data_IF_073210077888
#
_entry.id   IF_073210077888
#
_cell.length_a   1.000
_cell.length_b   1.000
_cell.length_c   1.000
_cell.angle_alpha   90.00
_cell.angle_beta   90.00
_cell.angle_gamma   90.00
#
_symmetry.space_group_name_H-M   'P 1'
#
loop_
_entity.id
_entity.type
_entity.pdbx_description
1 polymer ?
#
# COMPACT_ATOMS: atom_id res chain seq x y z
N UNK A 1 24.72 29.03 52.85
CA UNK A 1 24.51 30.30 52.25
C UNK A 1 24.25 30.31 51.05
N UNK A 2 23.54 30.51 50.79
CA UNK A 2 23.51 31.48 49.33
C UNK A 2 23.00 29.82 48.06
N UNK A 3 22.31 29.50 47.51
CA UNK A 3 20.92 30.54 47.21
C UNK A 3 20.86 31.45 45.53
N UNK A 4 20.02 31.41 44.88
CA UNK A 4 19.90 31.99 43.81
C UNK A 4 20.12 31.90 42.51
N UNK A 5 19.50 31.56 41.21
CA UNK A 5 18.73 32.59 40.96
C UNK A 5 18.94 33.60 39.89
N UNK A 6 18.01 32.94 38.87
CA UNK A 6 16.86 33.74 38.12
C UNK A 6 17.86 34.91 36.84
N UNK A 7 16.68 34.83 36.16
CA UNK A 7 16.99 36.63 35.31
C UNK A 7 17.91 36.76 33.82
N UNK A 8 16.89 36.45 32.87
CA UNK A 8 16.50 37.41 31.91
C UNK A 8 17.50 38.20 30.89
N UNK A 9 16.79 38.42 30.20
CA UNK A 9 16.03 39.68 29.09
C UNK A 9 16.28 39.57 27.78
N UNK A 10 15.61 39.40 26.87
CA UNK A 10 15.06 40.28 25.43
C UNK A 10 15.85 41.50 25.26
N UNK A 11 17.12 41.39 23.23
CA UNK A 11 16.60 42.97 23.09
C UNK A 11 16.14 42.57 21.79
N UNK A 12 15.35 43.46 21.81
CA UNK A 12 14.98 44.14 20.16
C UNK A 12 15.66 44.42 19.35
N UNK A 13 15.50 44.53 17.84
CA UNK A 13 15.92 45.89 16.83
C UNK A 13 15.71 45.45 15.37
N UNK A 14 14.41 45.51 14.75
CA UNK A 14 14.85 45.98 13.34
C UNK A 14 15.39 47.19 13.17
N UNK A 15 15.75 47.50 11.76
CA UNK A 15 15.04 47.89 10.69
C UNK A 15 15.99 47.84 9.29
N UNK A 16 15.94 47.14 7.77
CA UNK A 16 15.11 48.64 7.28
C UNK A 16 14.45 47.91 6.30
N UNK A 17 13.67 49.01 5.79
CA UNK A 17 12.73 48.88 4.00
C UNK A 17 13.48 48.42 2.95
N UNK A 18 12.88 47.68 1.97
CA UNK A 18 13.10 48.81 0.87
C UNK A 18 11.43 48.85 -0.09
N UNK A 19 11.11 49.81 -0.36
CA UNK A 19 10.36 50.41 -0.94
C UNK A 19 10.71 49.56 -2.71
N UNK A 20 9.29 49.14 -3.42
CA UNK A 20 9.50 49.96 -4.45
C UNK A 20 7.91 49.97 -4.61
N UNK A 21 7.35 51.53 -5.70
CA UNK A 21 6.50 51.59 -5.82
C UNK A 21 5.93 51.90 -7.15
N UNK A 22 5.32 51.27 -7.69
CA UNK A 22 4.53 51.65 -9.15
C UNK A 22 3.05 51.27 -8.97
N UNK A 23 2.01 51.76 -8.96
CA UNK A 23 0.63 52.13 -8.93
C UNK A 23 0.41 51.95 -10.38
N UNK A 24 -0.83 50.99 -10.68
CA UNK A 24 -2.35 51.68 -11.60
C UNK A 24 -3.15 51.07 -11.03
N UNK A 25 -4.48 51.75 -11.26
CA UNK A 25 -5.88 51.26 -10.69
C UNK A 25 -6.17 50.04 -11.19
N UNK A 26 -7.16 49.23 -10.34
CA UNK A 26 -8.11 49.42 -9.58
C UNK A 26 -9.36 49.23 -10.61
N UNK A 27 -10.43 47.94 -9.81
CA UNK A 27 -11.85 47.70 -9.87
C UNK A 27 -11.81 46.88 -8.64
N UNK A 28 -13.01 47.55 -8.04
CA UNK A 28 -13.26 47.07 -6.66
C UNK A 28 -14.43 45.69 -6.84
N UNK A 29 -14.54 44.82 -6.17
CA UNK A 29 -15.74 44.22 -5.56
C UNK A 29 -16.14 45.02 -4.33
N UNK A 30 -17.40 44.98 -4.52
CA UNK A 30 -18.44 45.95 -2.82
C UNK A 30 -18.50 45.12 -2.10
N UNK A 31 -18.15 45.90 -1.00
CA UNK A 31 -18.74 45.50 0.63
C UNK A 31 -19.92 45.21 0.41
N UNK A 32 -20.05 43.62 0.69
CA UNK A 32 -20.78 43.09 1.87
C UNK A 32 -20.78 41.40 1.70
N UNK A 33 -19.88 41.08 2.59
CA UNK A 33 -20.52 39.71 3.23
C UNK A 33 -19.38 39.34 4.19
N UNK A 34 -19.63 39.53 5.59
CA UNK A 34 -19.06 38.85 6.71
C UNK A 34 -19.58 37.82 7.56
N UNK A 35 -19.05 36.94 8.08
CA UNK A 35 -20.04 35.63 9.18
C UNK A 35 -19.82 34.60 8.38
N UNK A 36 -19.79 33.16 8.23
CA UNK A 36 -18.73 32.91 8.92
C UNK A 36 -18.06 31.49 8.76
N UNK A 37 -17.04 31.38 9.27
CA UNK A 37 -16.40 30.55 9.97
C UNK A 37 -15.99 29.04 9.38
N UNK A 38 -14.88 28.94 9.05
CA UNK A 38 -14.42 27.06 8.54
C UNK A 38 -13.12 27.26 7.35
N UNK A 39 -12.04 28.19 7.23
CA UNK A 39 -11.51 28.10 6.39
C UNK A 39 -10.39 27.17 6.49
N UNK A 40 -10.46 25.76 5.84
CA UNK A 40 -9.33 25.23 5.87
C UNK A 40 -8.83 25.71 4.04
N UNK A 41 -7.24 26.17 3.47
CA UNK A 41 -7.23 26.54 2.29
C UNK A 41 -7.72 25.67 0.75
N UNK A 42 -8.92 26.45 0.19
CA UNK A 42 -8.77 26.37 -1.17
C UNK A 42 -7.61 26.58 -1.90
N UNK A 43 -6.72 25.44 -1.82
CA UNK A 43 -6.50 25.65 -3.01
C UNK A 43 -7.25 26.10 -4.72
N UNK A 44 -7.48 27.13 -5.00
CA UNK A 44 -8.00 27.30 -6.58
C UNK A 44 -7.32 27.54 -7.41
N UNK A 45 -7.45 26.38 -8.00
CA UNK A 45 -6.81 25.34 -9.21
C UNK A 45 -8.10 26.66 -10.26
N UNK A 46 -6.81 27.52 -10.85
CA UNK A 46 -7.27 27.73 -11.93
C UNK A 46 -7.25 27.24 -13.27
N UNK A 47 -8.60 26.40 -12.99
CA UNK A 47 -8.76 25.09 -14.86
C UNK A 47 -8.93 26.07 -15.29
N UNK A 48 -8.06 26.51 -16.45
CA UNK A 48 -8.30 27.36 -17.56
C UNK A 48 -9.48 27.09 -17.85
N UNK A 49 -10.54 27.40 -17.66
CA UNK A 49 -11.75 26.98 -19.00
C UNK A 49 -11.56 27.90 -19.64
N UNK A 50 -11.02 28.07 -21.01
CA UNK A 50 -11.34 28.92 -22.21
C UNK A 50 -11.99 28.40 -22.63
N UNK A 51 -13.36 28.72 -21.98
CA UNK A 51 -14.77 28.71 -22.88
C UNK A 51 -14.82 29.73 -23.73
N UNK A 52 -13.64 30.18 -24.67
CA UNK A 52 -14.34 31.05 -25.80
C UNK A 52 -15.02 30.29 -27.15
N UNK A 53 -16.51 30.70 -26.64
CA UNK A 53 -17.20 30.80 -27.62
C UNK A 53 -16.76 30.69 -29.33
N UNK A 54 -16.80 29.78 -29.99
CA UNK A 54 -16.89 29.87 -31.47
C UNK A 54 -15.82 29.43 -32.19
N UNK A 55 -15.63 28.00 -32.25
CA UNK A 55 -15.45 27.25 -33.79
C UNK A 55 -15.98 26.11 -33.89
N UNK A 56 -16.91 25.37 -33.77
CA UNK A 56 -17.27 24.04 -34.44
C UNK A 56 -16.22 23.03 -35.13
N UNK A 57 -15.39 21.91 -34.65
CA UNK A 57 -14.78 21.65 -35.08
C UNK A 57 -12.92 21.23 -34.75
N UNK A 58 -13.06 21.91 -33.49
CA UNK A 58 -11.49 21.56 -32.82
C UNK A 58 -12.00 20.88 -31.53
N UNK A 59 -12.80 19.90 -31.39
CA UNK A 59 -12.82 19.20 -29.67
C UNK A 59 -11.34 17.93 -30.05
N UNK A 60 -10.23 18.67 -30.51
CA UNK A 60 -9.14 17.68 -30.04
C UNK A 60 -9.05 17.33 -28.41
N UNK A 61 -8.86 16.35 -27.83
CA UNK A 61 -8.92 16.41 -26.61
C UNK A 61 -8.21 17.02 -25.62
N UNK A 62 -8.62 18.01 -24.79
CA UNK A 62 -7.86 18.62 -24.12
C UNK A 62 -7.36 17.89 -22.77
N UNK A 63 -6.07 17.63 -22.95
CA UNK A 63 -5.10 16.87 -22.13
C UNK A 63 -5.18 17.48 -20.83
N UNK A 64 -6.36 16.83 -19.81
CA UNK A 64 -5.87 16.83 -18.66
C UNK A 64 -5.23 16.50 -17.75
N UNK A 65 -4.03 17.82 -17.10
CA UNK A 65 -3.07 18.08 -16.23
C UNK A 65 -3.46 17.95 -14.96
N UNK A 66 -2.94 16.77 -14.18
CA UNK A 66 -3.26 17.01 -12.40
C UNK A 66 -2.14 17.68 -12.13
N UNK A 67 -2.52 18.57 -10.96
CA UNK A 67 -1.66 19.25 -9.92
C UNK A 67 -0.37 18.52 -9.59
N UNK A 68 1.19 19.34 -9.45
CA UNK A 68 2.07 17.66 -9.04
C UNK A 68 1.94 17.99 -7.17
N UNK A 69 1.26 18.31 -6.93
CA UNK A 69 0.79 18.61 -5.16
C UNK A 69 -1.00 18.83 -4.72
N UNK A 70 -1.52 17.74 -4.56
CA UNK A 70 -2.77 18.23 -4.21
C UNK A 70 -3.23 18.00 -2.58
N UNK A 71 -3.77 19.10 -2.06
CA UNK A 71 -4.23 18.80 -0.71
C UNK A 71 -5.19 18.27 -0.38
N UNK A 72 -5.80 16.78 0.06
CA UNK A 72 -6.68 16.14 0.29
C UNK A 72 -7.43 16.74 1.93
N UNK A 73 -8.69 16.68 2.00
CA UNK A 73 -9.50 16.80 2.83
C UNK A 73 -10.20 16.17 2.73
N UNK A 74 -10.79 14.82 3.73
CA UNK A 74 -12.39 14.24 3.32
C UNK A 74 -13.63 15.09 3.18
N UNK A 75 -14.60 14.50 1.96
CA UNK A 75 -15.69 15.09 1.73
C UNK A 75 -16.34 14.89 2.64
N UNK A 76 -17.90 16.19 2.89
CA UNK A 76 -18.59 15.87 3.70
C UNK A 76 -19.98 15.36 2.68
N UNK A 77 -20.29 14.91 1.79
CA UNK A 77 -21.04 14.40 0.61
C UNK A 77 -20.33 13.99 -0.20
N UNK A 78 -21.66 13.66 -1.03
CA UNK A 78 -20.67 11.97 -2.09
C UNK A 78 -21.08 12.94 -2.95
N UNK A 79 -21.92 14.09 -3.12
CA UNK A 79 -21.18 14.88 -4.62
C UNK A 79 -19.88 15.92 -4.41
N UNK A 80 -19.60 16.29 -2.89
CA UNK A 80 -18.15 16.72 -2.95
C UNK A 80 -17.41 15.97 -3.47
N UNK A 81 -17.41 14.48 -2.96
CA UNK A 81 -16.30 13.67 -3.42
C UNK A 81 -16.05 13.53 -4.72
N UNK A 82 -17.17 12.99 -5.31
CA UNK A 82 -16.97 12.76 -6.56
C UNK A 82 -16.52 14.50 -7.49
N UNK A 83 -17.34 15.38 -7.10
CA UNK A 83 -16.61 16.86 -8.06
C UNK A 83 -15.22 16.66 -7.46
N UNK A 84 -14.83 16.33 -6.18
CA UNK A 84 -13.45 16.40 -6.24
C UNK A 84 -12.60 15.57 -6.99
N UNK A 85 -12.40 14.14 -7.03
CA UNK A 85 -12.10 13.07 -7.74
C UNK A 85 -12.04 13.61 -9.54
N UNK A 86 -13.32 14.09 -9.91
CA UNK A 86 -13.61 14.72 -11.35
C UNK A 86 -12.85 15.88 -11.51
N UNK A 87 -12.39 16.60 -10.72
CA UNK A 87 -11.93 18.38 -10.47
C UNK A 87 -10.13 17.82 -10.51
N UNK A 88 -9.82 16.96 -9.48
CA UNK A 88 -8.56 17.10 -9.15
C UNK A 88 -7.81 15.82 -9.74
N UNK A 89 -8.32 14.66 -9.77
CA UNK A 89 -7.71 13.61 -10.40
C UNK A 89 -8.39 12.83 -11.36
N UNK A 90 -9.08 13.62 -12.42
CA UNK A 90 -9.64 13.39 -13.67
C UNK A 90 -10.64 12.00 -14.03
N UNK A 91 -11.07 11.95 -12.84
CA UNK A 91 -12.23 10.79 -12.67
C UNK A 91 -13.21 11.13 -13.21
N UNK A 92 -13.96 10.06 -14.11
CA UNK A 92 -14.94 10.58 -15.28
C UNK A 92 -16.42 9.96 -14.77
N UNK A 93 -16.16 8.77 -13.92
CA UNK A 93 -17.55 8.48 -13.00
C UNK A 93 -16.74 7.36 -11.87
N UNK A 94 -17.79 7.73 -10.66
CA UNK A 94 -17.99 6.84 -10.14
C UNK A 94 -19.28 5.92 -9.69
N UNK A 95 -19.48 4.96 -8.64
CA UNK A 95 -20.84 3.76 -8.75
C UNK A 95 -21.44 5.11 -7.91
N UNK A 96 -22.80 5.27 -7.95
CA UNK A 96 -23.78 6.00 -7.61
C UNK A 96 -24.04 5.49 -6.06
N UNK A 97 -23.99 4.11 -5.68
CA UNK A 97 -24.44 3.56 -4.59
C UNK A 97 -22.91 3.55 -3.50
N UNK A 98 -21.94 4.21 -4.14
CA UNK A 98 -20.48 3.80 -3.03
C UNK A 98 -20.73 4.83 -1.69
N UNK A 99 -20.51 4.04 -0.26
CA UNK A 99 -20.38 4.95 0.54
C UNK A 99 -19.08 6.10 0.91
N UNK A 100 -20.06 7.48 1.04
CA UNK A 100 -18.78 8.09 1.26
C UNK A 100 -17.41 7.91 1.69
N UNK A 101 -17.55 7.50 2.85
CA UNK A 101 -16.46 6.91 3.57
C UNK A 101 -15.63 6.26 2.52
N UNK A 102 -15.97 5.64 1.78
CA UNK A 102 -14.89 4.49 0.48
C UNK A 102 -14.78 5.83 -0.28
N UNK A 103 -15.44 6.78 -0.33
CA UNK A 103 -14.84 7.33 -2.03
C UNK A 103 -14.20 8.29 -1.35
N UNK A 104 -13.91 8.69 -0.15
CA UNK A 104 -12.70 9.49 1.13
C UNK A 104 -11.61 8.44 0.42
N UNK A 105 -11.84 7.22 1.41
CA UNK A 105 -10.82 6.56 0.87
C UNK A 105 -9.83 6.44 -0.39
N UNK A 106 -10.50 6.07 -1.04
CA UNK A 106 -10.01 5.87 -2.95
C UNK A 106 -9.11 7.51 -3.19
N UNK A 107 -10.05 8.55 -3.15
CA UNK A 107 -9.31 9.57 -3.39
C UNK A 107 -8.46 10.39 -2.43
N UNK A 108 -8.14 9.61 -0.95
CA UNK A 108 -7.15 9.88 -0.18
C UNK A 108 -5.80 9.05 -0.91
N UNK A 109 -5.91 7.87 -1.22
CA UNK A 109 -4.92 6.82 -1.76
C UNK A 109 -4.89 7.07 -3.21
N UNK A 110 -5.24 8.10 -3.85
CA UNK A 110 -5.15 8.42 -5.30
C UNK A 110 -4.23 9.73 -5.21
N UNK A 111 -4.84 10.71 -4.16
CA UNK A 111 -3.86 11.77 -4.01
C UNK A 111 -2.22 11.40 -3.51
N UNK A 112 -2.40 10.39 -3.04
CA UNK A 112 -1.14 10.15 -1.72
C UNK A 112 -0.08 9.73 -3.36
N UNK A 113 -0.57 8.90 -4.68
CA UNK A 113 0.01 8.36 -5.53
C UNK A 113 0.14 9.90 -6.87
N UNK A 114 -0.76 10.68 -6.74
CA UNK A 114 -0.73 11.81 -7.55
C UNK A 114 0.75 12.43 -7.31
N UNK A 115 0.53 13.09 -5.69
CA UNK A 115 1.50 13.64 -5.14
C UNK A 115 2.80 12.94 -4.61
N UNK A 116 2.99 11.42 -4.44
CA UNK A 116 4.82 11.42 -4.84
C UNK A 116 5.45 11.58 -6.42
N UNK A 117 3.87 11.06 -7.82
CA UNK A 117 4.57 11.08 -8.75
C UNK A 117 4.47 12.46 -9.49
N UNK A 118 4.11 13.74 -8.71
CA UNK A 118 4.29 14.67 -9.11
C UNK A 118 3.41 15.19 -10.33
N UNK A 119 1.84 14.54 -10.31
CA UNK A 119 0.94 14.56 -11.70
C UNK A 119 1.59 14.19 -12.28
N UNK A 120 2.54 12.82 -12.43
CA UNK A 120 2.55 12.47 -13.81
C UNK A 120 2.19 10.87 -14.14
N UNK A 121 1.16 10.30 -12.71
CA UNK A 121 0.53 9.22 -12.91
C UNK A 121 -0.62 8.92 -13.72
N UNK A 122 -0.92 8.08 -14.58
CA UNK A 122 -2.13 7.78 -14.54
C UNK A 122 -2.81 7.57 -13.52
N UNK A 123 -4.16 8.36 -14.07
CA UNK A 123 -5.75 7.72 -13.05
C UNK A 123 -6.34 7.02 -13.69
N UNK A 124 -7.01 6.41 -12.53
CA UNK A 124 -8.55 5.57 -13.47
C UNK A 124 -9.63 6.44 -13.95
N UNK A 125 -10.26 5.69 -14.89
CA UNK A 125 -11.23 6.63 -15.52
C UNK A 125 -12.41 6.51 -14.66
N UNK A 126 -12.70 5.49 -14.00
CA UNK A 126 -14.13 5.08 -13.67
C UNK A 126 -13.94 4.43 -12.33
N UNK A 127 -14.41 5.19 -11.15
CA UNK A 127 -13.97 3.53 -9.78
C UNK A 127 -15.56 3.24 -9.76
N UNK A 128 -15.56 1.79 -9.73
CA UNK A 128 -16.48 1.19 -9.52
C UNK A 128 -16.92 0.45 -8.16
N UNK A 129 -18.20 0.31 -7.72
CA UNK A 129 -18.05 -0.46 -6.12
C UNK A 129 -18.91 -1.82 -6.26
N UNK A 130 -18.70 -2.60 -6.61
CA UNK A 130 -19.39 -3.94 -7.64
C UNK A 130 -19.59 -4.81 -6.52
N UNK A 131 -19.92 -5.86 -6.56
CA UNK A 131 -20.12 -7.37 -5.69
C UNK A 131 -19.40 -8.14 -6.63
N UNK A 132 -18.56 -8.72 -6.05
CA UNK A 132 -17.60 -9.45 -6.23
C UNK A 132 -17.73 -11.14 -6.28
N UNK A 133 -17.22 -12.26 -7.08
CA UNK A 133 -17.73 -13.33 -6.39
C UNK A 133 -16.94 -14.07 -4.87
N UNK A 134 -17.64 -14.51 -4.37
CA UNK A 134 -17.62 -14.69 -2.98
C UNK A 134 -16.03 -15.51 -2.55
N UNK A 135 -15.34 -16.25 -3.58
CA UNK A 135 -14.34 -16.54 -3.75
C UNK A 135 -13.27 -15.75 -3.65
N UNK A 136 -12.93 -14.54 -4.29
CA UNK A 136 -12.27 -12.96 -4.15
C UNK A 136 -12.57 -12.24 -3.10
N UNK A 137 -11.40 -12.61 -1.99
CA UNK A 137 -11.21 -12.28 -1.11
C UNK A 137 -10.40 -10.58 -1.37
N UNK A 138 -9.86 -10.65 -2.30
CA UNK A 138 -9.20 -9.24 -2.75
C UNK A 138 -10.54 -7.85 -2.10
N UNK A 139 -9.50 -6.47 -1.87
CA UNK A 139 -10.10 -5.44 -1.48
C UNK A 139 -10.99 -4.58 -2.48
N UNK A 140 -10.48 -4.43 -3.80
CA UNK A 140 -10.36 -4.21 -5.43
C UNK A 140 -9.64 -4.73 -5.98
N UNK A 141 -9.50 -4.47 -7.57
CA UNK A 141 -8.73 -4.79 -8.82
C UNK A 141 -9.07 -4.14 -9.37
N UNK A 142 -7.69 -3.97 -10.37
CA UNK A 142 -7.90 -3.00 -11.71
C UNK A 142 -8.29 -3.89 -13.01
N UNK A 143 -8.69 -3.12 -13.79
CA UNK A 143 -9.39 -3.72 -15.36
C UNK A 143 -9.05 -2.57 -16.39
N UNK A 144 -7.88 -3.33 -17.25
CA UNK A 144 -7.85 -1.93 -17.87
C UNK A 144 -8.26 -1.31 -18.75
N UNK A 145 -8.31 -0.50 -19.25
CA UNK A 145 -9.00 0.48 -20.24
C UNK A 145 -9.07 0.13 -21.54
N UNK A 146 -8.14 -1.38 -21.95
CA UNK A 146 -8.58 -2.10 -23.57
C UNK A 146 -9.76 -2.96 -22.57
N UNK A 147 -10.12 -3.25 -21.77
CA UNK A 147 -10.99 -4.55 -21.56
C UNK A 147 -12.42 -3.59 -20.68
N UNK A 148 -11.90 -2.24 -19.94
CA UNK A 148 -13.35 -1.23 -19.36
C UNK A 148 -13.86 -0.85 -21.05
N UNK A 149 -13.47 -0.70 -21.88
CA UNK A 149 -14.23 -0.43 -23.23
C UNK A 149 -14.56 1.38 -22.93
N UNK A 150 -15.37 1.71 -23.18
CA UNK A 150 -16.12 3.39 -23.04
C UNK A 150 -16.30 3.56 -21.47
N UNK A 151 -16.03 2.66 -20.52
CA UNK A 151 -15.49 3.07 -19.18
C UNK A 151 -14.17 3.52 -18.89
N UNK A 152 -12.89 3.05 -19.62
CA UNK A 152 -11.71 3.36 -19.76
C UNK A 152 -11.32 2.69 -18.50
N UNK A 153 -10.02 3.05 -18.13
CA UNK A 153 -9.56 2.22 -17.07
C UNK A 153 -10.72 2.19 -15.51
N UNK A 154 -10.44 0.92 -14.82
CA UNK A 154 -11.33 0.82 -14.23
C UNK A 154 -10.90 0.35 -12.70
N UNK A 155 -10.95 0.96 -11.73
CA UNK A 155 -11.05 0.68 -10.61
C UNK A 155 -12.32 0.19 -9.62
N UNK A 156 -12.72 -1.35 -9.50
CA UNK A 156 -13.57 -1.77 -9.36
C UNK A 156 -13.47 -1.96 -7.17
N UNK A 157 -13.86 -1.89 -6.69
CA UNK A 157 -14.03 -1.72 -4.83
C UNK A 157 -15.24 -3.04 -4.97
N UNK A 158 -14.44 -4.32 -3.89
CA UNK A 158 -15.05 -4.87 -3.99
C UNK A 158 -16.23 -5.00 -2.60
N UNK A 159 -17.22 -4.55 -3.19
CA UNK A 159 -18.93 -4.10 -2.22
C UNK A 159 -19.00 -5.66 -1.48
N UNK A 160 -18.92 -7.35 -1.87
CA UNK A 160 -19.24 -8.11 -1.24
C UNK A 160 -18.24 -8.05 0.38
N UNK A 161 -16.45 -7.88 0.19
CA UNK A 161 -15.72 -7.35 1.10
C UNK A 161 -16.07 -6.40 2.19
N UNK A 162 -16.33 -4.83 1.43
CA UNK A 162 -16.38 -4.21 2.24
C UNK A 162 -17.90 -3.83 3.13
N UNK A 163 -18.99 -4.43 2.66
CA UNK A 163 -20.16 -4.49 3.28
C UNK A 163 -20.18 -5.75 4.16
N UNK A 164 -19.29 -6.70 4.47
CA UNK A 164 -18.80 -7.75 5.46
C UNK A 164 -17.47 -7.76 6.31
N UNK A 165 -17.25 -7.00 6.06
CA UNK A 165 -15.80 -6.14 6.80
C UNK A 165 -15.34 -6.98 8.45
N UNK A 166 -16.70 -7.00 8.48
CA UNK A 166 -16.23 -7.60 10.23
C UNK A 166 -16.52 -9.03 10.56
N UNK A 167 -16.99 -10.29 9.04
CA UNK A 167 -17.38 -11.30 9.23
C UNK A 167 -15.88 -11.43 8.78
N UNK A 168 -15.26 -10.79 7.85
CA UNK A 168 -13.76 -10.93 7.27
C UNK A 168 -12.79 -10.94 8.33
N UNK A 169 -12.96 -9.85 9.12
CA UNK A 169 -11.90 -9.75 10.19
C UNK A 169 -11.56 -11.32 11.35
N UNK A 170 -13.13 -11.39 11.51
CA UNK A 170 -13.66 -12.67 12.59
C UNK A 170 -13.09 -13.97 12.03
N UNK A 171 -13.15 -14.15 10.36
CA UNK A 171 -12.98 -15.45 9.19
C UNK A 171 -10.79 -15.51 9.52
N UNK A 172 -10.13 -14.52 9.39
CA UNK A 172 -9.01 -14.32 9.74
C UNK A 172 -8.08 -14.55 11.13
N UNK A 173 -8.99 -13.91 12.27
CA UNK A 173 -8.61 -14.29 13.25
C UNK A 173 -9.09 -15.28 13.88
N UNK A 174 -10.17 -16.05 13.51
CA UNK A 174 -10.40 -17.65 13.94
C UNK A 174 -9.21 -18.34 13.21
N UNK A 175 -8.78 -18.52 11.95
CA UNK A 175 -7.62 -19.17 11.37
C UNK A 175 -6.78 -18.62 11.80
N UNK A 176 -5.96 -17.41 12.14
CA UNK A 176 -4.71 -16.99 13.11
C UNK A 176 -4.35 -17.85 14.13
N UNK A 177 -5.87 -18.27 15.27
CA UNK A 177 -6.13 -19.27 16.75
C UNK A 177 -5.74 -20.35 16.13
N UNK A 178 -6.28 -20.78 14.98
CA UNK A 178 -6.12 -22.34 15.00
C UNK A 178 -4.76 -22.82 14.37
N UNK A 179 -4.05 -21.51 13.54
CA UNK A 179 -2.37 -21.84 13.03
C UNK A 179 -1.64 -21.75 14.25
N UNK A 180 -2.20 -21.25 14.86
CA UNK A 180 -1.49 -20.60 16.74
C UNK A 180 0.01 -19.28 15.90
N UNK A 181 -0.87 -18.50 15.38
CA UNK A 181 -0.40 -17.47 15.41
C UNK A 181 -0.93 -16.54 16.24
N UNK A 182 -1.84 -16.80 17.01
CA UNK A 182 -2.27 -15.99 18.34
C UNK A 182 -3.17 -17.26 19.49
N UNK A 183 -3.47 -16.60 20.79
CA UNK A 183 -4.26 -17.46 21.24
C UNK A 183 -4.61 -16.51 22.05
N UNK A 184 -6.10 -17.07 23.19
CA UNK A 184 -6.39 -15.81 24.12
C UNK A 184 -5.64 -16.41 25.79
N UNK A 185 -5.17 -15.46 25.92
CA UNK A 185 -4.38 -15.08 27.25
C UNK A 185 -5.23 -15.65 28.78
N UNK A 186 -4.93 -15.78 30.02
CA UNK A 186 -5.95 -15.74 30.91
C UNK A 186 -6.71 -15.08 31.35
N UNK A 187 -6.82 -13.73 30.49
CA UNK A 187 -8.26 -12.72 30.73
C UNK A 187 -9.05 -12.95 29.86
N UNK A 188 -9.02 -13.83 28.30
CA UNK A 188 -9.74 -13.84 27.17
C UNK A 188 -9.14 -13.07 26.51
N UNK A 189 -8.03 -12.17 26.40
CA UNK A 189 -7.73 -11.32 25.84
C UNK A 189 -7.10 -12.32 24.38
N UNK A 190 -7.04 -11.29 23.50
CA UNK A 190 -5.91 -11.76 21.91
C UNK A 190 -4.41 -11.35 22.58
N UNK A 191 -3.61 -12.60 22.46
CA UNK A 191 -1.74 -12.10 22.28
C UNK A 191 -1.30 -12.96 21.38
N UNK A 192 -0.35 -12.29 20.71
CA UNK A 192 0.30 -13.64 19.68
C UNK A 192 1.55 -14.23 20.42
N UNK A 193 1.87 -15.10 20.23
CA UNK A 193 2.95 -16.66 20.10
C UNK A 193 3.98 -15.84 20.02
N UNK A 194 5.11 -15.69 20.89
CA UNK A 194 6.35 -15.03 21.39
C UNK A 194 7.43 -15.06 19.51
N UNK A 195 7.27 -16.14 18.57
CA UNK A 195 7.70 -15.41 17.72
C UNK A 195 7.10 -14.41 16.90
N UNK A 196 5.60 -14.23 16.91
CA UNK A 196 4.80 -12.79 16.05
C UNK A 196 4.86 -11.51 16.84
N UNK A 197 5.88 -12.07 18.30
CA UNK A 197 5.82 -10.43 19.07
C UNK A 197 6.88 -9.13 18.34
N UNK A 198 6.62 -8.54 17.80
CA UNK A 198 7.41 -7.57 17.56
C UNK A 198 6.89 -6.00 17.65
N UNK A 199 7.22 -5.82 19.02
CA UNK A 199 7.08 -4.70 20.10
C UNK A 199 5.85 -3.73 19.74
N UNK A 200 6.42 -2.83 19.00
CA UNK A 200 5.33 -1.27 19.15
C UNK A 200 4.05 -2.12 18.33
N UNK A 201 4.75 -2.65 16.83
CA UNK A 201 3.47 -2.66 15.77
C UNK A 201 2.36 -4.31 16.15
N UNK A 202 3.22 -5.08 16.90
CA UNK A 202 2.00 -6.35 17.33
C UNK A 202 1.51 -5.65 19.03
N UNK A 203 1.70 -4.72 19.46
CA UNK A 203 1.19 -4.17 20.76
C UNK A 203 0.11 -3.16 20.14
N UNK A 204 0.12 -2.91 19.15
CA UNK A 204 -0.85 -1.72 18.29
C UNK A 204 -1.55 -2.48 17.69
N UNK A 205 -1.29 -3.59 17.01
CA UNK A 205 -2.97 -4.59 16.43
C UNK A 205 -2.74 -5.48 17.61
N UNK A 206 -2.60 -5.58 18.52
CA UNK A 206 -3.30 -6.54 19.30
C UNK A 206 -4.30 -6.11 20.47
N UNK A 207 -4.18 -4.18 20.60
CA UNK A 207 -4.73 -3.56 21.09
C UNK A 207 -6.17 -3.64 20.52
N UNK A 208 -5.83 -3.05 19.24
CA UNK A 208 -7.08 -2.67 17.56
C UNK A 208 -7.88 -3.43 17.85
N UNK A 209 -7.59 -5.40 18.08
CA UNK A 209 -8.19 -6.21 17.71
C UNK A 209 -9.01 -6.58 18.54
N UNK A 210 -8.57 -6.57 20.76
CA UNK A 210 -9.17 -6.71 21.26
C UNK A 210 -10.74 -5.45 21.48
N UNK A 211 -10.21 -4.54 21.19
CA UNK A 211 -11.27 -3.05 20.93
C UNK A 211 -12.10 -3.75 19.87
N UNK A 212 -11.92 -3.94 18.70
CA UNK A 212 -13.25 -4.13 17.78
C UNK A 212 -13.66 -5.01 18.11
N UNK A 213 -13.11 -6.45 18.53
CA UNK A 213 -13.55 -7.78 19.58
C UNK A 213 -15.01 -7.01 20.77
N UNK A 214 -14.35 -6.65 22.10
CA UNK A 214 -15.27 -5.86 22.37
C UNK A 214 -16.75 -4.58 22.10
N UNK A 215 -16.26 -3.97 21.49
CA UNK A 215 -16.75 -2.70 20.72
C UNK A 215 -16.96 -2.48 19.07
N UNK A 216 -17.30 -3.83 18.31
CA UNK A 216 -17.19 -3.58 16.97
C UNK A 216 -18.01 -2.23 16.14
N UNK A 217 -19.26 -1.77 16.88
CA UNK A 217 -19.44 -0.88 16.07
C UNK A 217 -18.88 0.56 16.52
N UNK A 218 -17.95 0.24 17.25
CA UNK A 218 -16.88 2.28 17.33
C UNK A 218 -16.20 1.97 16.02
N UNK A 219 -15.84 0.40 15.31
CA UNK A 219 -14.98 1.06 14.34
C UNK A 219 -15.59 1.31 13.25
N UNK A 220 -15.49 2.69 12.41
CA UNK A 220 -15.54 3.18 10.72
C UNK A 220 -15.25 2.02 9.88
N UNK A 221 -15.90 2.08 8.52
CA UNK A 221 -15.50 1.49 7.93
C UNK A 221 -14.01 1.03 7.73
N UNK A 222 -13.34 1.82 7.49
CA UNK A 222 -12.03 2.37 7.07
C UNK A 222 -11.33 1.74 8.20
N UNK A 223 -11.24 2.04 9.38
CA UNK A 223 -11.13 1.78 10.69
C UNK A 223 -10.73 0.17 10.61
N UNK A 224 -11.74 -0.59 10.31
CA UNK A 224 -12.08 -1.94 9.62
C UNK A 224 -10.77 -2.16 8.58
N UNK A 225 -11.30 -1.73 7.92
CA UNK A 225 -9.85 -2.07 6.58
C UNK A 225 -8.40 -1.42 7.28
N UNK A 226 -8.18 -0.57 8.27
CA UNK A 226 -6.61 -0.56 8.39
C UNK A 226 -6.45 -2.15 9.31
N UNK A 227 -7.21 -2.09 10.19
CA UNK A 227 -7.14 -3.30 11.00
C UNK A 227 -6.88 -4.92 10.32
N UNK A 228 -8.29 -4.47 9.41
CA UNK A 228 -7.55 -5.81 8.08
C UNK A 228 -6.14 -5.81 7.40
N UNK A 229 -5.62 -4.47 7.25
CA UNK A 229 -4.32 -4.37 6.77
C UNK A 229 -3.33 -4.91 7.67
N UNK A 230 -3.25 -4.25 8.75
CA UNK A 230 -2.57 -4.37 9.92
C UNK A 230 -1.88 -6.36 10.13
N UNK A 231 -3.37 -6.78 9.70
CA UNK A 231 -3.51 -8.53 10.01
C UNK A 231 -2.32 -9.37 9.27
N UNK A 232 -3.26 -8.79 7.61
CA UNK A 232 -2.63 -9.13 6.43
C UNK A 232 -1.09 -8.39 6.51
N UNK A 233 -0.61 -7.70 7.22
CA UNK A 233 0.96 -7.35 7.06
C UNK A 233 1.32 -8.26 7.68
N UNK A 234 1.07 -8.96 9.12
CA UNK A 234 1.62 -10.00 10.02
C UNK A 234 1.50 -11.37 8.85
N UNK A 235 0.41 -11.54 8.71
CA UNK A 235 0.13 -13.02 7.96
C UNK A 235 1.23 -13.09 6.04
N UNK A 236 0.84 -12.17 5.50
CA UNK A 236 2.27 -12.03 4.27
C UNK A 236 3.60 -12.08 5.10
N UNK A 237 4.08 -11.32 6.04
CA UNK A 237 5.47 -11.49 6.48
C UNK A 237 6.22 -13.06 6.51
N UNK A 238 4.74 -13.73 7.65
CA UNK A 238 4.40 -15.40 7.89
C UNK A 238 4.52 -15.68 6.79
N UNK A 239 4.17 -15.82 5.72
CA UNK A 239 4.32 -16.48 4.34
C UNK A 239 6.15 -16.03 4.18
N UNK A 240 5.69 -14.76 3.57
CA UNK A 240 7.54 -14.61 3.32
C UNK A 240 8.55 -15.29 3.69
N UNK A 241 8.46 -15.39 5.27
CA UNK A 241 9.25 -15.98 5.96
C UNK A 241 9.31 -17.62 5.63
N UNK A 242 8.38 -18.26 5.29
CA UNK A 242 8.16 -19.82 5.06
C UNK A 242 8.73 -19.95 3.54
N UNK A 243 8.28 -19.22 2.82
CA UNK A 243 8.51 -19.26 1.08
C UNK A 243 9.62 -18.66 1.06
N UNK A 244 10.06 -18.48 1.44
CA UNK A 244 11.91 -17.87 1.40
C UNK A 244 12.73 -18.51 2.15
N UNK A 245 12.96 -19.36 2.24
CA UNK A 245 13.47 -20.38 3.71
C UNK A 245 15.16 -20.02 3.66
N UNK A 246 15.67 -20.41 1.80
CA UNK A 246 17.33 -20.31 2.17
C UNK A 246 17.73 -18.59 2.46
N UNK A 247 16.78 -18.19 2.34
CA UNK A 247 17.12 -16.49 2.48
C UNK A 247 17.32 -16.39 3.82
N UNK A 248 16.05 -16.63 4.45
CA UNK A 248 16.30 -16.51 6.19
C UNK A 248 16.57 -16.98 7.11
N UNK A 249 17.53 -18.29 6.62
CA UNK A 249 18.09 -19.26 7.01
C UNK A 249 19.73 -18.80 6.86
N UNK A 250 20.04 -17.84 6.07
CA UNK A 250 21.46 -17.02 5.45
C UNK A 250 20.83 -15.55 6.57
N UNK A 251 19.92 -15.26 6.48
CA UNK A 251 19.48 -14.21 7.59
C UNK A 251 20.02 -14.30 9.44
N UNK A 252 19.39 -15.58 9.29
CA UNK A 252 19.60 -15.81 10.97
C UNK A 252 20.81 -16.13 11.15
N UNK A 253 21.77 -16.81 10.18
CA UNK A 253 23.16 -17.19 10.68
C UNK A 253 23.98 -15.84 10.62
N UNK A 254 23.63 -14.90 9.96
CA UNK A 254 24.19 -13.62 10.93
C UNK A 254 24.44 -13.23 11.48
N UNK A 255 23.52 -13.46 12.73
CA UNK A 255 22.97 -13.50 13.84
C UNK A 255 24.10 -14.23 15.29
N UNK A 256 24.71 -13.82 15.89
CA UNK A 256 25.84 -14.60 16.48
C UNK A 256 25.49 -15.45 17.68
N UNK A 257 24.83 -14.55 18.70
CA UNK A 257 23.57 -15.83 19.43
C UNK A 257 22.64 -16.63 18.83
N UNK A 258 22.43 -16.35 17.72
CA UNK A 258 21.75 -17.70 17.25
C UNK A 258 22.53 -18.86 16.69
N UNK A 259 24.09 -18.22 16.18
CA UNK A 259 24.43 -19.37 15.86
C UNK A 259 25.21 -19.92 17.41
N UNK A 260 25.43 -19.07 18.15
CA UNK A 260 26.20 -20.29 19.64
C UNK A 260 24.77 -21.33 20.20
N UNK A 261 23.43 -20.72 20.24
CA UNK A 261 22.36 -21.66 20.51
C UNK A 261 22.20 -22.42 19.55
N UNK A 262 22.28 -22.29 18.50
CA UNK A 262 22.48 -23.93 17.09
C UNK A 262 23.50 -25.10 17.74
N UNK A 263 24.75 -23.91 17.84
CA UNK A 263 26.10 -25.27 18.27
C UNK A 263 25.82 -25.67 19.64
N UNK A 264 25.43 -25.19 20.30
CA UNK A 264 24.83 -25.86 21.56
C UNK A 264 24.24 -26.54 21.75
N UNK A 265 23.21 -26.48 20.82
CA UNK A 265 21.87 -27.63 20.34
C UNK A 265 22.89 -28.65 19.26
N UNK A 266 23.71 -28.95 18.61
CA UNK A 266 24.43 -29.65 17.71
C UNK A 266 23.52 -29.16 16.41
N UNK A 267 22.90 -28.08 16.19
CA UNK A 267 22.24 -27.82 15.06
C UNK A 267 22.30 -26.89 14.35
N UNK A 268 23.55 -26.24 13.89
CA UNK A 268 24.53 -25.34 13.41
C UNK A 268 24.12 -25.64 12.02
N UNK A 269 23.67 -25.35 11.20
CA UNK A 269 23.17 -25.87 9.55
C UNK A 269 24.72 -25.58 8.55
N UNK A 270 24.70 -26.20 7.78
CA UNK A 270 25.53 -26.29 6.58
C UNK A 270 25.45 -25.22 5.49
N UNK A 271 25.01 -24.31 5.37
CA UNK A 271 24.49 -23.34 4.21
C UNK A 271 25.09 -23.81 2.96
N UNK A 272 26.01 -24.79 2.11
CA UNK A 272 26.46 -25.07 1.48
C UNK A 272 25.37 -26.40 1.13
N UNK A 273 25.31 -26.65 1.91
CA UNK A 273 24.43 -28.43 1.94
C UNK A 273 22.71 -28.22 1.70
N UNK A 274 22.56 -26.94 2.93
CA UNK A 274 20.76 -26.65 2.45
C UNK A 274 20.75 -25.98 1.18
N UNK A 275 21.40 -25.61 0.11
CA UNK A 275 21.34 -24.83 -1.04
C UNK A 275 20.75 -25.96 -2.14
N UNK A 276 20.95 -27.29 -1.31
CA UNK A 276 21.24 -28.40 -2.79
C UNK A 276 19.81 -28.96 -2.10
N UNK A 277 18.92 -28.94 -1.35
CA UNK A 277 17.81 -29.44 -0.53
C UNK A 277 16.45 -28.55 -1.20
N UNK A 278 15.50 -29.04 -1.19
CA UNK A 278 14.36 -28.43 -2.25
C UNK A 278 13.56 -27.56 -1.15
N UNK A 279 12.85 -26.40 -1.45
CA UNK A 279 12.67 -25.74 -0.78
C UNK A 279 11.31 -26.00 0.36
N UNK A 280 10.57 -27.31 0.37
CA UNK A 280 10.17 -27.87 1.51
C UNK A 280 11.34 -28.27 2.86
N UNK A 281 12.34 -29.07 2.58
CA UNK A 281 13.32 -29.29 3.48
C UNK A 281 14.17 -28.41 3.53
N UNK A 282 14.29 -27.10 2.94
CA UNK A 282 14.78 -25.86 3.17
C UNK A 282 13.82 -25.23 4.56
N UNK A 283 12.45 -25.07 4.39
CA UNK A 283 11.43 -24.67 5.07
C UNK A 283 11.54 -25.70 6.84
N UNK A 284 11.37 -26.69 6.62
CA UNK A 284 11.42 -27.63 7.54
C UNK A 284 12.99 -27.68 8.46
N UNK A 285 14.22 -27.21 7.77
CA UNK A 285 15.29 -26.96 8.58
C UNK A 285 15.00 -25.51 9.28
N UNK A 286 14.25 -24.48 8.80
CA UNK A 286 14.31 -22.98 9.04
C UNK A 286 13.13 -23.32 10.27
N UNK A 287 12.10 -23.82 10.23
CA UNK A 287 11.31 -24.25 11.16
C UNK A 287 11.66 -24.77 12.32
N UNK A 288 12.52 -26.30 12.35
CA UNK A 288 13.13 -26.51 13.02
C UNK A 288 14.48 -25.78 14.12
N UNK A 289 15.03 -24.76 13.38
CA UNK A 289 16.33 -23.77 13.86
C UNK A 289 14.94 -22.78 14.33
N UNK A 290 14.20 -22.20 14.14
CA UNK A 290 13.21 -21.24 14.99
C UNK A 290 12.89 -21.76 16.10
N UNK A 291 12.43 -22.99 16.22
CA UNK A 291 12.01 -23.63 17.24
C UNK A 291 13.08 -23.83 18.58
N UNK A 292 14.24 -24.19 17.84
CA UNK A 292 15.17 -24.56 18.77
C UNK A 292 15.59 -23.25 19.27
N UNK A 293 15.35 -22.31 18.90
CA UNK A 293 16.17 -20.77 19.46
C UNK A 293 15.08 -20.22 20.14
N UNK A 294 13.98 -20.41 19.96
CA UNK A 294 12.82 -20.00 20.78
C UNK A 294 12.48 -20.81 22.03
N UNK A 295 12.68 -21.87 22.35
CA UNK A 295 12.96 -22.83 23.14
C UNK A 295 13.74 -22.46 23.85
N UNK A 296 15.62 -22.48 23.74
CA UNK A 296 16.18 -21.86 24.43
C UNK A 296 16.31 -20.44 24.95
N UNK A 297 15.23 -19.57 24.60
CA UNK A 297 14.94 -18.11 25.12
C UNK A 297 15.43 -16.96 24.54
N UNK A 298 15.70 -17.51 22.86
CA UNK A 298 15.98 -16.53 22.30
C UNK A 298 15.12 -15.23 21.46
N UNK A 299 15.33 -14.39 21.47
CA UNK A 299 14.72 -13.46 21.29
C UNK A 299 14.54 -13.33 19.86
N UNK A 300 14.14 -14.39 18.83
CA UNK A 300 13.90 -14.56 17.75
C UNK A 300 12.35 -13.92 17.21
N UNK A 301 11.99 -13.06 16.37
CA UNK A 301 10.92 -12.78 16.09
C UNK A 301 10.34 -12.34 14.39
N UNK A 302 9.28 -12.87 14.22
CA UNK A 302 9.01 -11.88 12.67
C UNK A 302 8.98 -10.54 12.48
N UNK A 303 9.90 -9.98 11.95
CA UNK A 303 9.75 -8.49 11.21
C UNK A 303 8.88 -8.20 10.30
N UNK A 304 7.70 -7.30 11.17
CA UNK A 304 6.65 -7.08 10.00
C UNK A 304 5.87 -5.56 10.20
N UNK A 305 5.88 -4.87 9.09
CA UNK A 305 5.50 -3.69 9.06
C UNK A 305 4.02 -3.14 9.75
N UNK A 306 3.51 -1.84 10.14
CA UNK A 306 2.33 -1.70 10.15
C UNK A 306 1.66 -2.05 9.24
N UNK A 307 0.68 -1.85 9.12
CA UNK A 307 -0.42 -2.27 7.50
C UNK A 307 -1.21 -1.07 6.99
N UNK A 308 -1.25 -0.93 5.88
CA UNK A 308 -1.40 0.59 5.03
C UNK A 308 -2.66 0.53 4.62
N UNK A 309 -3.55 0.96 4.78
CA UNK A 309 -4.99 1.42 4.38
C UNK A 309 -5.08 1.73 2.64
N UNK A 310 -3.99 2.13 2.25
CA UNK A 310 -4.16 2.05 1.62
C UNK A 310 -3.10 1.07 0.18
N UNK A 311 -2.52 0.21 0.85
CA UNK A 311 -2.36 -0.75 0.58
C UNK A 311 -2.20 -1.86 -1.40
N UNK A 312 -3.53 -1.88 -0.75
CA UNK A 312 -4.57 -2.24 -2.10
C UNK A 312 -4.47 -1.13 -3.21
N UNK A 313 -4.94 -0.39 -3.22
CA UNK A 313 -5.05 1.13 -4.16
C UNK A 313 -3.36 1.30 -4.56
N UNK A 314 -2.75 1.07 -4.12
CA UNK A 314 -1.02 1.41 -4.59
C UNK A 314 -0.56 -0.11 -5.42
N UNK A 315 -1.21 -1.27 -4.84
CA UNK A 315 -1.09 -2.31 -5.71
C UNK A 315 -1.59 -1.93 -7.16
N UNK A 316 -3.03 -2.09 -7.21
CA UNK A 316 -3.64 -2.25 -8.09
C UNK A 316 -3.45 -0.48 -9.29
N UNK A 317 -2.99 0.59 -8.80
CA UNK A 317 -2.14 1.87 -9.18
C UNK A 317 -1.05 1.27 -10.03
N UNK A 318 -0.24 0.36 -9.13
CA UNK A 318 1.15 -0.41 -10.08
C UNK A 318 0.73 -0.93 -11.52
N UNK A 319 -0.33 -1.55 -11.70
CA UNK A 319 -1.19 -3.18 -12.45
C UNK A 319 -1.23 -1.63 -13.18
N UNK A 320 -2.40 -0.67 -13.38
CA UNK A 320 -2.30 0.85 -14.10
C UNK A 320 -1.10 1.32 -14.83
N UNK A 321 -0.13 1.72 -13.76
CA UNK A 321 1.33 2.52 -14.39
C UNK A 321 2.34 1.14 -14.95
N UNK A 322 1.98 -0.05 -14.87
CA UNK A 322 3.00 -1.08 -15.60
C UNK A 322 1.97 -1.02 -16.72
N UNK A 323 1.18 -1.34 -16.98
CA UNK A 323 0.22 -0.85 -18.55
C UNK A 323 0.59 -0.32 -19.77
N UNK A 324 0.58 1.20 -18.75
CA UNK A 324 0.62 2.17 -19.83
C UNK A 324 2.12 2.50 -19.47
N UNK A 325 2.78 2.15 -19.11
CA UNK A 325 4.34 2.15 -20.09
C UNK A 325 5.18 0.69 -20.36
N UNK A 326 3.89 -0.36 -20.69
CA UNK A 326 4.92 -1.36 -21.23
C UNK A 326 4.05 -1.29 -22.57
N UNK A 327 2.27 -1.36 -22.96
CA UNK A 327 1.77 -1.22 -23.46
C UNK A 327 1.01 -2.65 -23.02
N UNK A 328 -0.30 -2.80 -23.66
CA UNK A 328 -1.53 -3.73 -23.15
C UNK A 328 -0.69 -5.57 -24.18
N UNK A 329 -0.23 -5.80 -24.55
CA UNK A 329 -0.21 -6.74 -25.08
C UNK A 329 1.77 -7.37 -24.77
N UNK A 330 2.64 -6.62 -24.44
CA UNK A 330 3.52 -6.99 -23.29
C UNK A 330 3.06 -7.48 -21.92
N UNK A 331 2.04 -6.40 -21.46
CA UNK A 331 1.90 -6.92 -19.81
C UNK A 331 1.15 -7.96 -19.86
N UNK A 332 -0.15 -8.18 -20.70
CA UNK A 332 -0.62 -9.40 -20.46
C UNK A 332 0.03 -10.52 -20.50
N UNK A 333 1.45 -10.60 -21.45
CA UNK A 333 2.14 -11.61 -21.34
C UNK A 333 2.96 -11.61 -20.06
N UNK A 334 3.00 -11.19 -18.87
CA UNK A 334 3.51 -11.33 -17.58
C UNK A 334 2.61 -11.19 -16.68
N UNK A 335 1.49 -11.94 -16.80
CA UNK A 335 0.23 -12.59 -16.34
C UNK A 335 0.73 -13.32 -15.21
N UNK A 336 -0.03 -14.28 -14.68
CA UNK A 336 -0.38 -15.22 -13.71
C UNK A 336 0.19 -16.80 -14.67
N UNK A 337 0.34 -17.78 -14.14
CA UNK A 337 0.60 -18.65 -15.57
C UNK A 337 -1.14 -19.16 -15.82
N UNK A 338 -1.82 -19.50 -15.05
CA UNK A 338 -3.35 -19.46 -15.47
C UNK A 338 -4.04 -18.43 -16.54
N UNK A 339 -3.68 -17.23 -16.21
CA UNK A 339 -3.92 -16.24 -16.68
C UNK A 339 -3.61 -16.28 -18.33
N UNK A 340 -2.46 -16.30 -18.39
CA UNK A 340 -1.53 -16.44 -19.74
C UNK A 340 -1.79 -17.66 -20.32
N UNK A 341 -2.57 -18.98 -20.02
CA UNK A 341 -2.92 -19.87 -20.25
C UNK A 341 -4.73 -19.66 -21.07
N UNK A 342 -5.60 -18.95 -20.19
CA UNK A 342 -6.93 -18.71 -20.42
C UNK A 342 -6.37 -16.78 -21.72
N UNK A 343 -5.53 -16.29 -21.99
CA UNK A 343 -5.20 -15.40 -22.71
C UNK A 343 -4.84 -15.96 -24.09
N UNK A 344 -3.42 -16.65 -24.18
CA UNK A 344 -2.96 -17.39 -25.14
C UNK A 344 -3.02 -18.78 -25.44
N UNK A 345 -3.35 -19.63 -24.75
CA UNK A 345 -3.58 -21.31 -24.61
C UNK A 345 -2.57 -21.65 -23.99
N UNK A 346 -1.75 -21.19 -23.62
CA UNK A 346 -0.04 -21.52 -22.76
C UNK A 346 0.66 -20.28 -22.13
N UNK A 347 1.20 -21.01 -21.07
CA UNK A 347 2.19 -20.03 -20.41
C UNK A 347 2.78 -19.21 -21.22
N UNK A 348 3.39 -18.10 -21.55
CA UNK A 348 4.42 -17.53 -22.09
C UNK A 348 5.75 -17.30 -21.57
N UNK A 349 6.78 -17.31 -22.51
CA UNK A 349 8.13 -17.35 -22.13
C UNK A 349 8.50 -16.81 -21.32
N UNK A 350 8.10 -15.47 -20.91
CA UNK A 350 8.37 -14.32 -19.74
C UNK A 350 7.74 -14.74 -18.89
N UNK A 351 6.42 -15.41 -18.89
CA UNK A 351 6.16 -15.88 -16.96
C UNK A 351 6.64 -17.09 -16.64
N UNK A 352 6.85 -18.12 -17.70
CA UNK A 352 7.83 -19.18 -17.42
C UNK A 352 8.78 -19.39 -17.20
N UNK A 353 9.72 -18.09 -17.31
CA UNK A 353 11.34 -18.31 -17.29
C UNK A 353 11.00 -17.19 -15.67
N UNK A 354 10.42 -16.66 -15.30
CA UNK A 354 10.06 -15.81 -13.54
C UNK A 354 9.59 -16.57 -12.97
N UNK A 355 8.70 -17.87 -13.05
CA UNK A 355 8.16 -18.60 -11.89
C UNK A 355 9.36 -19.77 -12.04
N UNK A 356 10.04 -20.23 -13.08
CA UNK A 356 10.70 -21.71 -12.55
C UNK A 356 12.53 -21.08 -12.33
N UNK A 357 12.57 -19.45 -12.36
CA UNK A 357 14.17 -19.27 -12.11
C UNK A 357 14.18 -18.80 -9.96
N UNK A 358 14.52 -20.26 -10.02
CA UNK A 358 15.08 -19.94 -8.64
C UNK A 358 15.44 -18.48 -8.05
N UNK A 359 16.59 -18.03 -8.76
CA UNK A 359 17.01 -16.62 -8.94
C UNK A 359 15.84 -15.60 -8.01
N UNK A 360 15.19 -15.16 -9.66
CA UNK A 360 13.74 -14.42 -9.61
C UNK A 360 12.77 -14.66 -8.56
N UNK A 361 12.39 -16.04 -8.38
CA UNK A 361 11.54 -16.33 -7.11
C UNK A 361 12.14 -15.86 -5.59
N UNK A 362 13.42 -16.00 -5.44
CA UNK A 362 14.07 -14.98 -4.29
C UNK A 362 14.15 -14.10 -4.12
N UNK A 363 14.48 -13.41 -5.23
CA UNK A 363 13.89 -12.02 -5.39
C UNK A 363 12.60 -11.46 -5.18
N UNK A 364 11.59 -12.17 -5.76
CA UNK A 364 10.21 -11.13 -5.70
C UNK A 364 9.43 -11.82 -3.94
N UNK A 365 9.97 -12.98 -3.61
CA UNK A 365 9.41 -13.20 -2.16
C UNK A 365 10.12 -12.90 -1.49
N UNK A 366 11.15 -12.04 -1.25
CA UNK A 366 11.82 -10.71 -0.24
C UNK A 366 10.94 -9.26 -0.18
N UNK A 367 10.20 -9.28 -1.47
CA UNK A 367 8.89 -8.49 -2.03
C UNK A 367 7.89 -8.31 -1.32
N UNK A 368 7.24 -9.85 -1.27
CA UNK A 368 5.89 -10.38 -0.91
C UNK A 368 5.98 -12.08 -1.34
N UNK A 369 5.32 -12.33 -0.70
CA UNK A 369 4.43 -14.11 -1.23
C UNK A 369 3.95 -13.86 -2.93
N UNK A 370 3.60 -12.81 -2.82
CA UNK A 370 2.31 -12.24 -3.89
C UNK A 370 3.05 -11.82 -5.10
N UNK A 371 3.67 -11.54 -4.71
CA UNK A 371 4.91 -10.73 -5.65
C UNK A 371 5.99 -11.80 -6.83
N UNK A 372 5.80 -13.52 -5.83
CA UNK A 372 6.67 -14.30 -6.49
C UNK A 372 5.28 -15.05 -8.05
N UNK A 373 4.21 -14.63 -7.68
CA UNK A 373 3.29 -15.66 -8.59
C UNK A 373 3.44 -15.17 -9.83
N UNK A 374 3.51 -13.95 -10.87
CA UNK A 374 3.57 -13.38 -11.65
C UNK A 374 4.84 -12.27 -11.83
N UNK A 375 5.68 -11.97 -13.02
CA UNK A 375 5.94 -10.73 -13.52
C UNK A 375 4.97 -9.25 -12.82
N UNK A 376 3.59 -9.71 -13.55
CA UNK A 376 2.67 -8.64 -13.13
C UNK A 376 2.70 -8.14 -11.52
N UNK A 377 2.61 -9.06 -11.04
CA UNK A 377 2.09 -9.44 -9.29
C UNK A 377 3.68 -8.85 -8.59
N UNK A 378 4.93 -9.64 -9.35
CA UNK A 378 6.27 -8.10 -8.75
C UNK A 378 6.17 -7.02 -9.04
N UNK A 379 6.17 -6.38 -10.05
CA UNK A 379 6.05 -5.17 -10.58
C UNK A 379 4.98 -4.31 -9.48
N UNK A 380 3.93 -4.67 -9.63
CA UNK A 380 2.61 -3.55 -8.83
C UNK A 380 3.55 -4.07 -7.34
N UNK A 381 3.87 -4.91 -6.40
CA UNK A 381 3.99 -4.94 -5.28
C UNK A 381 5.08 -4.09 -4.89
N UNK A 382 6.27 -4.42 -5.93
CA UNK A 382 7.60 -3.07 -5.91
C UNK A 382 6.99 -1.28 -6.01
N UNK A 383 6.18 -1.27 -7.22
CA UNK A 383 5.37 -0.25 -7.29
C UNK A 383 5.12 0.22 -5.60
N UNK A 384 4.03 -0.63 -4.86
CA UNK A 384 3.19 -0.24 -3.95
C UNK A 384 4.25 0.28 -2.91
N UNK A 385 5.49 -1.10 -2.78
CA UNK A 385 6.59 -0.52 -1.75
C UNK A 385 7.24 0.74 -1.98
N UNK A 386 7.09 1.11 -3.19
CA UNK A 386 7.94 2.49 -3.36
C UNK A 386 7.53 3.65 -3.32
N UNK A 387 5.77 3.81 -3.55
CA UNK A 387 4.50 4.49 -2.98
C UNK A 387 4.71 4.41 -1.11
N UNK A 388 4.82 3.62 -0.82
CA UNK A 388 4.58 3.73 0.43
C UNK A 388 6.15 4.17 1.65
N UNK A 389 7.59 3.98 0.61
CA UNK A 389 8.48 4.33 1.04
C UNK A 389 8.91 5.68 0.97
N UNK A 390 8.20 6.07 -0.25
CA UNK A 390 8.08 7.88 -0.30
C UNK A 390 7.60 8.54 0.91
N UNK A 391 6.14 7.89 1.16
CA UNK A 391 5.41 8.52 2.31
C UNK A 391 5.87 8.55 3.39
N UNK A 392 6.69 7.44 4.01
CA UNK A 392 6.60 7.18 5.34
C UNK A 392 8.10 6.91 5.79
N UNK A 393 9.59 7.06 4.98
CA UNK A 393 10.73 6.47 5.43
C UNK A 393 11.50 6.92 4.63
N UNK A 394 11.43 7.22 3.35
CA UNK A 394 12.67 7.06 2.45
C UNK A 394 13.84 6.10 2.15
N UNK A 395 12.91 5.11 2.76
CA UNK A 395 14.02 3.47 2.48
C UNK A 395 14.14 2.99 1.06
N UNK A 396 14.98 2.79 0.79
CA UNK A 396 15.63 2.19 -0.38
C UNK A 396 15.34 0.66 -0.94
N UNK A 397 14.43 0.00 -1.84
CA UNK A 397 14.82 -0.98 -2.41
C UNK A 397 16.08 -1.37 -2.52
N UNK A 398 16.24 -2.81 -2.39
CA UNK A 398 17.66 -3.83 -2.56
C UNK A 398 17.61 -3.24 -4.50
N UNK A 399 19.18 -3.28 -4.84
CA UNK A 399 19.18 -2.91 -6.13
C UNK A 399 19.14 -3.75 -6.81
N UNK A 400 18.97 -5.71 -6.52
CA UNK A 400 18.58 -6.71 -7.00
C UNK A 400 17.39 -6.84 -7.31
N UNK A 401 16.28 -6.04 -6.27
CA UNK A 401 15.21 -6.37 -6.25
C UNK A 401 14.96 -4.82 -7.44
N UNK A 402 15.34 -4.00 -7.50
CA UNK A 402 15.22 -2.77 -8.62
C UNK A 402 16.24 -2.82 -10.19
N UNK A 403 16.69 -4.05 -10.26
CA UNK A 403 17.31 -4.55 -11.46
C UNK A 403 16.46 -5.37 -12.21
N UNK A 404 15.94 -6.24 -11.06
CA UNK A 404 14.77 -7.54 -11.88
C UNK A 404 13.19 -6.42 -12.36
N UNK A 405 13.38 -5.68 -11.40
CA UNK A 405 12.24 -4.24 -11.40
C UNK A 405 12.20 -3.47 -12.53
N UNK A 406 13.09 -3.02 -13.12
CA UNK A 406 13.14 -2.48 -14.36
C UNK A 406 13.93 -3.69 -15.93
N UNK A 407 14.13 -4.93 -15.50
CA UNK A 407 13.89 -5.71 -16.26
C UNK A 407 12.70 -6.10 -16.56
N UNK A 408 11.82 -5.78 -16.09
CA UNK A 408 9.96 -6.46 -16.25
C UNK A 408 9.07 -4.74 -16.68
N UNK A 409 10.22 -3.85 -17.01
CA UNK A 409 9.84 -2.23 -17.07
C UNK A 409 8.96 -1.71 -15.79
N UNK A 410 9.47 -1.93 -14.71
CA UNK A 410 8.71 -1.01 -13.87
C UNK A 410 8.45 0.34 -13.87
N UNK A 411 7.11 0.70 -13.25
CA UNK A 411 6.95 2.04 -13.92
C UNK A 411 7.79 3.20 -12.79
N UNK A 412 8.44 4.44 -12.98
CA UNK A 412 8.78 5.40 -11.95
C UNK A 412 8.10 5.77 -10.92
N UNK A 413 8.84 6.14 -10.14
CA UNK A 413 7.93 6.75 -8.95
C UNK A 413 8.11 7.56 -8.57
#
# INVERSE_FOLDING_TARGET
>A
MRGGGNLRASFTSRPDEFVNQNKEEGNGLSKNAKWGIGIGAAAIITAAALLVRGKANAAKEEVFKLAEHIDFSPAKTVEEARNFAKTHLGIKNYDEKMPLEVMNWVNEGLVNINNVTKGKAKMFDTIGYVPMAAKEEALACAISAKDGGELGAIFNINKTVFENMSEHINTILKEALDCKIMFKNKEGKLDLYNFYKNDEVSADLLKRLNEFLEKPDKFSLIDKIKLYEDFVSLAYAKDAFYEAPMSKLKQLMKNEGVQETLLAHSKLPDLKQLEKLTTEQQRNVLVDITNTCLSSGDRIYLAYPKGDKFRTIYHEMGHLQHENSTGYDLYRQMGKPEECEKWFGKVTDITNDFVNSKEKQQIANRVSNYASESPLEFVAEVYRKLITNALNSGKKLSDDIMTLYAEYKGPAV
#
